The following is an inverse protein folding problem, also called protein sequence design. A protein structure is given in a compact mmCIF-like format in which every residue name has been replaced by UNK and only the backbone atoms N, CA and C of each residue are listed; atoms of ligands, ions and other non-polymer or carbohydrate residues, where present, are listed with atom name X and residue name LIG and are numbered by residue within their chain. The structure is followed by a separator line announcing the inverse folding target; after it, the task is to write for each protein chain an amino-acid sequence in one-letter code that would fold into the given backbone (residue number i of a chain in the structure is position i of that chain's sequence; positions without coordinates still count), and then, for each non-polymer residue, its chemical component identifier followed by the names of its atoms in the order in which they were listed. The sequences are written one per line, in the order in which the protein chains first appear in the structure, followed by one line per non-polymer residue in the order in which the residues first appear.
data_IF_557800798825
#
_entry.id   IF_557800798825
#
_cell.length_a   1.000
_cell.length_b   1.000
_cell.length_c   1.000
_cell.angle_alpha   90.00
_cell.angle_beta   90.00
_cell.angle_gamma   90.00
#
_symmetry.space_group_name_H-M   'P 1'
#
loop_
_entity.id
_entity.type
_entity.pdbx_description
1 polymer ?
#
# COMPACT_ATOMS: atom_id res chain seq x y z
N UNK A 1 17.13 7.03 3.37
CA UNK A 1 17.18 6.07 3.08
C UNK A 1 15.80 5.20 3.36
N UNK A 2 15.41 4.63 1.95
CA UNK A 2 14.22 3.75 1.79
C UNK A 2 14.11 2.22 2.31
N UNK A 3 13.48 2.05 3.52
CA UNK A 3 13.10 0.80 3.95
C UNK A 3 11.55 0.25 3.37
N UNK A 4 11.53 0.30 2.59
CA UNK A 4 10.32 0.27 1.59
C UNK A 4 9.24 0.48 1.45
N UNK A 5 8.89 1.37 2.40
CA UNK A 5 7.71 1.94 2.89
C UNK A 5 6.74 2.17 2.03
N UNK A 6 7.14 3.06 1.11
CA UNK A 6 6.34 3.05 -0.10
C UNK A 6 5.81 1.47 -0.83
N UNK A 7 6.72 0.38 -0.87
CA UNK A 7 6.48 -0.60 -1.32
C UNK A 7 5.71 -1.27 -0.82
N UNK A 8 5.53 -1.34 1.09
CA UNK A 8 4.40 -2.12 2.11
C UNK A 8 3.37 -1.20 1.21
N UNK A 9 3.19 0.21 1.48
CA UNK A 9 1.88 1.13 1.04
C UNK A 9 1.39 0.58 -0.01
N UNK A 10 1.57 0.08 -1.38
CA UNK A 10 1.55 -0.51 -2.36
C UNK A 10 1.11 -1.51 -2.27
N UNK A 11 1.66 -2.99 -1.55
CA UNK A 11 0.97 -3.92 -1.48
C UNK A 11 0.00 -4.19 -0.63
N UNK A 12 -0.23 -2.95 0.46
CA UNK A 12 -1.80 -3.48 1.14
C UNK A 12 -2.97 -2.49 0.41
N UNK A 13 -2.68 -1.19 -0.55
CA UNK A 13 -3.67 -0.38 -0.72
C UNK A 13 -3.84 -0.46 -2.63
N UNK A 14 -2.58 -1.54 -3.48
CA UNK A 14 -2.54 -1.59 -4.63
C UNK A 14 -2.38 -0.59 -5.14
N UNK A 15 -2.33 1.22 -4.66
CA UNK A 15 -1.87 2.10 -4.95
C UNK A 15 -0.59 2.81 -4.76
N UNK A 16 0.18 3.16 -5.98
CA UNK A 16 1.07 3.81 -6.22
C UNK A 16 0.86 5.36 -5.11
N UNK A 17 1.87 5.94 -4.10
CA UNK A 17 1.53 7.02 -3.33
C UNK A 17 2.74 8.06 -4.22
N UNK A 18 3.61 7.26 -4.86
CA UNK A 18 4.66 8.30 -5.41
C UNK A 18 4.36 9.04 -6.22
N UNK A 19 3.45 9.99 -6.38
CA UNK A 19 3.00 10.59 -7.64
C UNK A 19 3.50 11.49 -8.37
N UNK A 20 4.50 11.97 -7.80
CA UNK A 20 5.08 13.81 -7.52
C UNK A 20 6.33 13.30 -8.47
N UNK A 21 6.60 14.19 -9.92
CA UNK A 21 8.13 13.64 -10.69
C UNK A 21 9.09 13.96 -10.03
N UNK A 22 9.15 14.74 -8.94
CA UNK A 22 10.31 15.30 -8.60
C UNK A 22 10.66 14.00 -7.61
N UNK A 23 9.15 13.60 -6.82
CA UNK A 23 9.85 12.30 -5.91
C UNK A 23 10.80 11.26 -6.23
N UNK A 24 9.98 11.02 -7.42
CA UNK A 24 10.60 9.64 -8.72
C UNK A 24 12.17 9.65 -9.24
N UNK A 25 12.42 11.44 -9.63
CA UNK A 25 13.59 11.43 -9.70
C UNK A 25 15.10 11.48 -9.22
N UNK A 26 14.10 11.49 -7.86
CA UNK A 26 15.30 11.81 -6.66
C UNK A 26 15.50 10.49 -5.69
N UNK A 27 14.14 9.29 -5.92
CA UNK A 27 14.17 8.13 -5.42
C UNK A 27 13.69 9.10 -3.90
N UNK A 28 12.99 9.71 -3.30
CA UNK A 28 12.67 9.83 -2.10
C UNK A 28 11.44 10.74 -2.43
N UNK A 29 11.02 10.92 -1.09
CA UNK A 29 9.26 11.18 -0.57
C UNK A 29 9.70 12.74 -0.43
N UNK A 30 8.90 13.80 -1.40
CA UNK A 30 8.86 15.31 -1.17
C UNK A 30 8.01 15.70 -0.80
N UNK A 31 6.56 15.45 -0.98
CA UNK A 31 5.51 15.21 -0.83
C UNK A 31 4.69 14.61 0.11
N UNK A 32 3.76 14.47 1.00
CA UNK A 32 3.16 13.14 1.40
C UNK A 32 2.13 12.53 0.77
N UNK A 33 2.50 11.35 0.82
CA UNK A 33 2.01 10.42 -0.45
C UNK A 33 0.43 9.51 0.74
N UNK A 34 -0.33 9.67 -0.25
CA UNK A 34 -1.88 9.08 0.70
C UNK A 34 -2.51 7.98 -0.25
N UNK A 35 -2.79 6.86 0.79
CA UNK A 35 -3.46 5.47 -0.09
C UNK A 35 -4.76 5.25 1.21
N UNK A 36 -5.83 4.67 0.46
CA UNK A 36 -6.88 4.19 1.31
C UNK A 36 -6.90 2.76 0.55
N UNK A 37 -7.36 1.98 1.96
CA UNK A 37 -7.50 0.30 1.91
C UNK A 37 -8.57 -0.04 2.68
N UNK A 38 -9.26 -0.36 1.91
CA UNK A 38 -10.61 -1.81 2.31
C UNK A 38 -9.82 -3.17 2.81
N UNK A 39 -9.75 -3.20 4.44
CA UNK A 39 -9.55 -4.74 4.76
C UNK A 39 -10.75 -5.67 4.98
N UNK A 40 -11.11 -6.46 3.73
CA UNK A 40 -11.93 -7.50 4.16
C UNK A 40 -11.70 -9.09 4.96
N UNK A 41 -12.90 -9.35 5.85
CA UNK A 41 -12.84 -10.25 6.67
C UNK A 41 -13.05 -11.75 5.94
N UNK A 42 -12.96 -12.70 5.80
CA UNK A 42 -13.65 -14.09 5.70
C UNK A 42 -13.61 -14.84 6.80
N UNK A 43 -15.20 -14.90 6.93
CA UNK A 43 -15.57 -15.77 8.25
C UNK A 43 -15.42 -17.32 8.67
N UNK A 44 -15.00 -18.04 7.30
CA UNK A 44 -14.79 -19.20 6.58
C UNK A 44 -13.36 -19.81 7.11
N UNK A 45 -12.17 -18.57 7.04
CA UNK A 45 -11.22 -18.69 6.87
C UNK A 45 -10.56 -18.79 8.39
N UNK A 46 -8.89 -19.13 8.31
CA UNK A 46 -8.31 -19.40 10.04
C UNK A 46 -7.44 -18.88 10.16
N UNK A 47 -6.85 -18.10 10.62
CA UNK A 47 -5.48 -17.83 10.93
C UNK A 47 -5.35 -16.32 10.16
N UNK A 48 -4.34 -15.82 9.39
CA UNK A 48 -3.80 -15.09 8.74
C UNK A 48 -4.31 -14.71 7.29
N UNK A 49 -4.88 -15.64 6.64
CA UNK A 49 -5.35 -15.67 5.69
C UNK A 49 -6.92 -15.37 5.42
N UNK A 50 -7.25 -14.93 6.79
CA UNK A 50 -8.77 -14.94 6.64
C UNK A 50 -8.88 -12.95 6.03
N UNK A 51 -7.80 -12.33 5.66
CA UNK A 51 -7.63 -10.56 5.64
C UNK A 51 -7.48 -10.30 4.62
N UNK A 52 -8.05 -9.95 3.61
CA UNK A 52 -7.91 -9.37 2.40
C UNK A 52 -8.17 -8.14 1.57
N UNK A 53 -7.47 -7.65 0.73
CA UNK A 53 -7.41 -6.22 0.52
C UNK A 53 -8.41 -6.45 -0.95
N UNK A 54 -8.57 -7.41 -1.47
CA UNK A 54 -9.43 -7.46 -2.70
C UNK A 54 -11.24 -7.36 -2.69
N UNK A 55 -11.40 -7.29 -3.71
CA UNK A 55 -13.08 -7.22 -3.62
C UNK A 55 -13.18 -8.55 -4.30
N UNK A 56 -14.34 -9.75 -3.86
CA UNK A 56 -14.16 -10.84 -4.01
C UNK A 56 -15.46 -11.12 -5.55
#
# INVERSE_FOLDING_TARGET
IDHGKTSLVRSLTNIWTDRHSESIKRNMTIKLGYADAIIRICNKCSGYDRFTINKK
#
